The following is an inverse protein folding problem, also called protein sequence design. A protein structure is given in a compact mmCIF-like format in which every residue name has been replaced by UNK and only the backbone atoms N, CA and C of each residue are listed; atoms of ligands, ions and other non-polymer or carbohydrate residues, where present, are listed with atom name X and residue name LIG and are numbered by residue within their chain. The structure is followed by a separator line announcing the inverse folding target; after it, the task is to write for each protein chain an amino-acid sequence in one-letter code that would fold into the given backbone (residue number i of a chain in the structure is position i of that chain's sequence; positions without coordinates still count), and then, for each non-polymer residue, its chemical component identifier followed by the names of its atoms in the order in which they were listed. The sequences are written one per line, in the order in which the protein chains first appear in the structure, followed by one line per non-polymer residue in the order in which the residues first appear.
data_IF_651184623056
#
_entry.id   IF_651184623056
#
_cell.length_a   1.000
_cell.length_b   1.000
_cell.length_c   1.000
_cell.angle_alpha   90.00
_cell.angle_beta   90.00
_cell.angle_gamma   90.00
#
_symmetry.space_group_name_H-M   'P 1'
#
loop_
_entity.id
_entity.type
_entity.pdbx_description
1 polymer ?
#
# COMPACT_ATOMS: atom_id res chain seq x y z
N UNK A 1 -25.38 -6.87 7.14
CA UNK A 1 -25.58 -5.52 6.31
C UNK A 1 -24.92 -4.17 6.95
N UNK A 2 -25.28 -3.76 8.03
CA UNK A 2 -25.22 -2.29 8.70
C UNK A 2 -23.63 -1.97 8.88
N UNK A 3 -23.27 -3.35 9.44
CA UNK A 3 -21.21 -2.95 9.75
C UNK A 3 -20.91 -3.37 8.08
N UNK A 4 -21.34 -3.28 6.85
CA UNK A 4 -20.51 -3.43 5.21
C UNK A 4 -20.88 -2.15 5.37
N UNK A 5 -22.19 -1.76 5.41
CA UNK A 5 -22.33 0.36 4.52
C UNK A 5 -20.89 0.84 5.45
N UNK A 6 -21.72 0.94 7.32
CA UNK A 6 -20.11 1.81 7.87
C UNK A 6 -18.92 1.62 7.33
N UNK A 7 -18.02 0.13 6.77
CA UNK A 7 -16.98 -0.17 6.91
C UNK A 7 -17.09 0.63 5.17
N UNK A 8 -17.79 0.50 4.24
CA UNK A 8 -17.59 0.88 2.76
C UNK A 8 -17.67 2.18 2.75
N UNK A 9 -18.50 2.98 3.75
CA UNK A 9 -18.70 4.15 3.86
C UNK A 9 -17.48 4.71 4.45
N UNK A 10 -16.65 4.73 5.04
CA UNK A 10 -15.15 4.77 5.46
C UNK A 10 -14.31 4.58 4.69
N UNK A 11 -14.44 3.47 3.53
CA UNK A 11 -13.46 3.54 2.62
C UNK A 11 -13.73 4.79 1.36
N UNK A 12 -15.34 4.70 0.74
CA UNK A 12 -15.43 6.04 0.47
C UNK A 12 -14.82 7.65 0.76
N UNK A 13 -15.34 7.52 2.20
CA UNK A 13 -14.91 8.85 2.89
C UNK A 13 -13.36 9.15 2.84
N UNK A 14 -12.58 8.15 2.82
CA UNK A 14 -10.88 7.69 2.80
C UNK A 14 -10.20 7.86 0.95
N UNK A 15 -11.20 7.34 0.65
CA UNK A 15 -10.99 7.88 -1.27
C UNK A 15 -10.88 8.88 -1.54
N UNK A 16 -11.80 9.97 -1.13
CA UNK A 16 -12.09 11.26 -0.86
C UNK A 16 -11.14 12.19 -0.45
N UNK A 17 -10.71 11.40 0.65
CA UNK A 17 -9.78 12.42 1.07
C UNK A 17 -8.48 12.22 0.74
N UNK A 18 -7.97 10.88 -0.03
CA UNK A 18 -6.55 10.55 -0.65
C UNK A 18 -6.68 11.25 -1.47
N UNK A 19 -7.76 11.77 -2.22
CA UNK A 19 -8.31 12.45 -3.66
C UNK A 19 -7.74 14.17 -3.24
N UNK A 20 -8.06 14.77 -2.04
CA UNK A 20 -7.72 16.03 -1.61
C UNK A 20 -6.28 16.44 -1.10
N UNK A 21 -5.63 15.01 -1.01
CA UNK A 21 -4.49 15.26 -0.68
C UNK A 21 -3.48 15.16 -1.45
N UNK A 22 -3.90 14.19 -2.26
CA UNK A 22 -2.38 14.36 -3.41
C UNK A 22 -2.80 14.31 -5.17
N UNK A 23 -4.40 15.52 -4.59
CA UNK A 23 -4.85 16.22 -6.04
C UNK A 23 -5.36 15.16 -7.29
N UNK A 24 -4.95 14.19 -7.02
CA UNK A 24 -5.61 12.89 -8.11
C UNK A 24 -6.18 12.22 -7.71
N UNK A 25 -7.11 10.84 -8.57
CA UNK A 25 -7.11 9.60 -8.25
C UNK A 25 -6.01 8.61 -8.45
N UNK A 26 -5.50 8.52 -7.78
CA UNK A 26 -4.54 7.11 -7.68
C UNK A 26 -4.72 5.41 -8.16
N UNK A 27 -6.13 5.27 -8.59
CA UNK A 27 -6.61 4.62 -9.39
C UNK A 27 -6.57 4.79 -10.70
N UNK A 28 -6.43 6.15 -10.83
CA UNK A 28 -6.41 6.47 -12.74
C UNK A 28 -5.56 7.06 -12.99
N UNK A 29 -4.31 6.85 -11.83
CA UNK A 29 -3.13 7.63 -12.57
C UNK A 29 -2.12 7.19 -13.33
N UNK A 30 -1.57 7.83 -14.95
CA UNK A 30 -0.94 6.85 -15.48
C UNK A 30 0.37 5.78 -14.58
N UNK A 31 0.37 4.91 -15.45
CA UNK A 31 1.22 3.80 -15.24
C UNK A 31 2.38 3.18 -15.43
N UNK A 32 3.21 2.77 -15.38
CA UNK A 32 4.64 2.65 -16.17
C UNK A 32 6.17 3.40 -15.85
N UNK A 33 6.78 3.07 -16.90
CA UNK A 33 7.75 3.70 -17.20
C UNK A 33 8.19 5.33 -16.89
N UNK A 34 6.56 6.22 -17.26
CA UNK A 34 6.71 7.37 -17.23
C UNK A 34 5.32 7.05 -16.18
N UNK A 35 4.93 6.65 -15.30
CA UNK A 35 3.96 6.39 -14.31
C UNK A 35 4.41 7.87 -13.02
N UNK A 36 3.45 8.58 -12.48
CA UNK A 36 3.63 9.64 -12.06
C UNK A 36 4.07 9.27 -10.40
N UNK A 37 3.77 8.42 -9.96
CA UNK A 37 4.23 7.80 -8.62
C UNK A 37 5.78 7.10 -9.02
N UNK A 38 5.97 6.45 -10.32
CA UNK A 38 7.76 5.91 -10.07
C UNK A 38 8.51 7.07 -10.51
N UNK A 39 8.12 8.72 -11.09
CA UNK A 39 9.22 9.36 -11.21
C UNK A 39 8.99 10.57 -9.95
N UNK A 40 8.39 10.08 -9.27
CA UNK A 40 8.19 11.25 -7.90
C UNK A 40 9.38 11.17 -7.26
N UNK A 41 9.70 12.58 -6.66
CA UNK A 41 11.15 12.04 -5.58
C UNK A 41 11.12 11.50 -4.51
N UNK A 42 11.96 12.17 -3.04
CA UNK A 42 11.83 11.22 -1.97
C UNK A 42 10.73 12.02 -0.88
N UNK A 43 11.34 13.07 -1.26
CA UNK A 43 9.93 14.30 -0.13
C UNK A 43 8.22 13.80 -0.72
N UNK A 44 8.26 13.51 -2.16
CA UNK A 44 6.47 13.39 -2.77
C UNK A 44 6.33 12.33 -2.64
N UNK A 45 7.24 10.96 -2.35
CA UNK A 45 7.13 10.30 -1.98
C UNK A 45 6.36 9.28 -0.44
N UNK A 46 7.49 9.94 0.39
CA UNK A 46 7.34 9.51 1.63
C UNK A 46 5.94 10.25 2.61
N UNK A 47 5.71 11.44 1.54
CA UNK A 47 3.84 12.47 1.55
C UNK A 47 2.53 11.73 1.35
N UNK A 48 2.93 11.13 -0.41
CA UNK A 48 1.95 10.58 -0.77
C UNK A 48 2.38 8.74 -0.56
N UNK A 49 3.05 7.91 -0.28
CA UNK A 49 2.70 6.39 0.50
C UNK A 49 2.03 6.23 1.23
N UNK A 50 1.51 6.97 2.35
CA UNK A 50 1.02 7.27 3.83
C UNK A 50 -0.27 7.40 3.38
N UNK A 51 -0.33 8.24 2.44
CA UNK A 51 -2.09 8.44 2.33
C UNK A 51 -3.03 7.18 1.04
N UNK A 52 -1.64 6.96 0.34
CA UNK A 52 -2.33 5.75 -0.76
C UNK A 52 -2.51 4.33 0.30
N UNK A 53 -1.48 4.07 1.34
CA UNK A 53 -1.31 3.34 2.36
C UNK A 53 -2.62 3.28 2.85
N UNK A 54 -3.53 4.42 4.26
CA UNK A 54 -4.59 4.62 4.34
C UNK A 54 -5.70 4.36 3.84
N UNK A 55 -5.72 4.88 2.25
CA UNK A 55 -7.15 4.54 1.82
C UNK A 55 -7.20 3.25 1.43
N UNK A 56 -5.74 2.00 1.38
CA UNK A 56 -6.30 0.89 0.63
C UNK A 56 -6.27 0.01 2.59
N UNK A 57 -5.43 0.46 3.45
CA UNK A 57 -6.22 -0.16 4.72
C UNK A 57 -7.84 -0.25 4.96
N UNK A 58 -8.10 1.05 4.57
CA UNK A 58 -10.12 1.40 4.76
C UNK A 58 -10.46 0.25 3.98
N UNK A 59 -10.02 0.32 2.45
CA UNK A 59 -10.73 -0.87 1.29
C UNK A 59 -10.83 -1.68 1.68
N UNK A 60 -9.45 -2.58 2.57
CA UNK A 60 -9.08 -3.89 3.15
C UNK A 60 -9.77 -3.96 4.48
N UNK A 61 -10.25 -2.99 5.12
CA UNK A 61 -11.12 -3.03 6.46
C UNK A 61 -12.43 -3.48 5.98
N UNK A 62 -13.08 -3.67 5.07
CA UNK A 62 -14.31 -4.09 4.01
C UNK A 62 -14.31 -5.81 4.86
N UNK A 63 -13.26 -6.72 4.95
CA UNK A 63 -13.26 -7.82 5.84
C UNK A 63 -14.51 -8.78 6.07
N UNK A 64 -14.96 -9.06 4.17
CA UNK A 64 -16.17 -9.80 4.40
C UNK A 64 -16.09 -11.10 4.02
N UNK A 65 -16.13 -12.29 4.67
CA UNK A 65 -16.39 -13.83 4.05
C UNK A 65 -17.01 -13.82 3.19
N UNK A 66 -17.10 -14.66 2.51
CA UNK A 66 -17.74 -15.25 1.29
C UNK A 66 -18.88 -15.52 1.53
N UNK A 67 -19.52 -16.19 2.66
CA UNK A 67 -20.66 -16.63 3.34
C UNK A 67 -21.49 -15.17 3.71
N UNK A 68 -20.62 -14.12 4.12
CA UNK A 68 -21.66 -13.34 4.12
C UNK A 68 -21.79 -11.93 2.77
N UNK A 69 -21.12 -12.25 1.95
CA UNK A 69 -21.34 -12.21 0.68
C UNK A 69 -23.21 -12.30 -0.03
N UNK A 70 -24.08 -12.20 0.09
CA UNK A 70 -25.23 -12.83 0.35
C UNK A 70 -25.95 -12.53 -0.65
N UNK A 71 -26.16 -11.04 -0.94
CA UNK A 71 -26.84 -10.25 -2.18
C UNK A 71 -26.11 -9.73 -3.34
N UNK A 72 -27.29 -9.46 -4.13
CA UNK A 72 -26.23 -8.40 -4.96
C UNK A 72 -26.21 -7.26 -5.05
N UNK A 73 -26.68 -6.40 -3.73
CA UNK A 73 -26.09 -4.80 -3.14
C UNK A 73 -24.89 -5.10 -3.02
N UNK A 74 -24.63 -6.28 -1.80
CA UNK A 74 -22.77 -6.47 -1.05
C UNK A 74 -22.19 -6.87 -1.98
N UNK A 75 -22.85 -7.86 -3.31
CA UNK A 75 -21.93 -8.01 -4.15
C UNK A 75 -21.65 -7.10 -5.24
N UNK A 76 -22.16 -6.30 -5.39
CA UNK A 76 -21.89 -4.93 -6.47
C UNK A 76 -20.87 -4.12 -5.79
N UNK A 77 -20.96 -3.78 -4.24
CA UNK A 77 -20.19 -3.59 -3.37
C UNK A 77 -18.55 -3.83 -3.44
N UNK A 78 -18.82 -5.24 -3.11
CA UNK A 78 -17.22 -6.13 -3.23
C UNK A 78 -16.49 -6.17 -4.79
N UNK A 79 -17.86 -6.12 -5.43
CA UNK A 79 -17.07 -6.20 -6.51
C UNK A 79 -16.26 -4.51 -7.46
N UNK A 80 -16.98 -3.46 -6.80
CA UNK A 80 -16.41 -2.20 -6.92
C UNK A 80 -14.85 -2.01 -6.11
N UNK A 81 -14.98 -2.58 -4.62
CA UNK A 81 -13.65 -2.63 -4.08
C UNK A 81 -12.61 -3.53 -4.56
N UNK A 82 -13.05 -4.51 -5.32
CA UNK A 82 -12.34 -5.41 -6.12
C UNK A 82 -11.34 -4.37 -7.09
N UNK A 83 -12.31 -4.13 -7.91
CA UNK A 83 -11.10 -3.56 -8.92
C UNK A 83 -11.17 -2.18 -8.56
N UNK A 84 -10.95 -1.59 -7.49
CA UNK A 84 -9.77 -0.52 -6.53
C UNK A 84 -8.44 -1.08 -5.89
N UNK A 85 -9.03 -2.44 -5.56
CA UNK A 85 -7.58 -2.94 -4.12
C UNK A 85 -6.67 -3.55 -5.66
N UNK A 86 -6.95 -3.60 -7.07
CA UNK A 86 -6.51 -4.15 -8.25
C UNK A 86 -5.57 -2.57 -8.47
N UNK A 87 -5.92 -1.91 -8.87
CA UNK A 87 -5.58 -0.38 -9.12
C UNK A 87 -4.80 0.11 -8.00
N UNK A 88 -5.55 0.62 -6.49
CA UNK A 88 -4.31 1.11 -5.47
C UNK A 88 -3.12 -0.19 -5.18
N UNK A 89 -3.66 -1.30 -5.20
CA UNK A 89 -2.23 -2.15 -5.00
C UNK A 89 -1.32 -2.39 -6.04
N UNK A 90 -1.45 -1.65 -7.41
CA UNK A 90 -0.06 -2.18 -7.84
C UNK A 90 0.42 -0.16 -8.20
N UNK A 91 -0.32 0.64 -7.94
CA UNK A 91 0.07 2.19 -7.98
C UNK A 91 1.00 1.68 -6.39
N UNK A 92 0.53 1.77 -5.65
CA UNK A 92 1.56 1.34 -4.32
C UNK A 92 2.78 0.95 -4.40
N UNK A 93 2.53 -0.43 -5.05
CA UNK A 93 3.71 -1.12 -5.71
C UNK A 93 4.98 -0.52 -6.48
N UNK A 94 4.68 0.31 -7.61
CA UNK A 94 5.08 1.08 -8.08
C UNK A 94 5.83 2.06 -6.89
N UNK A 95 5.49 3.19 -6.25
CA UNK A 95 5.86 3.90 -5.17
C UNK A 95 6.60 3.38 -4.32
N UNK A 96 6.53 1.83 -4.12
CA UNK A 96 7.49 1.65 -2.72
C UNK A 96 8.55 1.12 -4.15
N UNK A 97 8.75 0.01 -5.23
CA UNK A 97 9.52 0.22 -5.77
C UNK A 97 10.79 1.39 -6.04
N UNK A 98 9.57 2.38 -6.20
CA UNK A 98 10.65 3.48 -6.54
C UNK A 98 11.11 4.28 -4.90
N UNK A 99 10.29 4.21 -3.88
CA UNK A 99 11.41 4.73 -2.90
C UNK A 99 12.23 3.27 -2.51
N UNK A 100 12.28 2.14 -3.02
CA UNK A 100 13.11 1.23 -2.40
C UNK A 100 14.61 1.25 -3.30
N UNK A 101 14.31 2.19 -4.41
CA UNK A 101 15.50 2.35 -5.31
C UNK A 101 16.19 3.58 -5.00
N UNK A 102 15.40 4.41 -4.01
CA UNK A 102 16.31 5.52 -3.43
C UNK A 102 16.91 5.36 -2.18
N UNK A 103 16.21 4.19 -1.14
CA UNK A 103 16.68 3.84 0.26
C UNK A 103 18.04 4.18 0.85
N UNK A 104 18.80 3.58 -0.13
CA UNK A 104 20.47 3.68 0.38
C UNK A 104 20.61 5.18 0.20
N UNK A 105 20.43 5.54 -0.74
CA UNK A 105 20.95 7.48 -1.02
C UNK A 105 20.40 8.33 0.02
N UNK A 106 19.35 7.80 1.01
CA UNK A 106 18.65 8.47 1.94
C UNK A 106 19.08 9.18 3.05
N UNK A 107 18.71 10.11 3.56
CA UNK A 107 19.32 10.48 5.53
C UNK A 107 18.68 9.42 6.05
N UNK A 108 19.44 9.40 7.15
CA UNK A 108 18.80 8.62 8.57
C UNK A 108 17.79 8.64 9.08
N UNK A 109 16.58 10.26 8.74
CA UNK A 109 15.14 10.39 9.12
C UNK A 109 14.24 9.63 7.77
N UNK A 110 14.71 9.51 6.98
CA UNK A 110 14.12 9.10 5.62
C UNK A 110 14.26 7.57 5.14
N UNK A 111 15.21 7.03 5.69
CA UNK A 111 15.43 5.85 5.96
C UNK A 111 14.55 4.73 6.70
N UNK A 112 14.19 5.35 8.02
CA UNK A 112 13.70 5.41 8.87
C UNK A 112 11.96 5.19 8.30
N UNK A 113 11.45 6.48 8.14
CA UNK A 113 10.27 6.60 7.60
C UNK A 113 9.90 5.76 6.50
N UNK A 114 10.81 5.71 5.57
CA UNK A 114 11.02 4.52 4.71
C UNK A 114 10.49 3.02 5.07
N UNK A 115 11.30 2.65 6.26
CA UNK A 115 11.61 0.79 6.24
C UNK A 115 9.91 0.75 7.16
N UNK A 116 9.54 1.82 7.55
CA UNK A 116 8.27 1.78 8.44
C UNK A 116 7.07 1.35 7.47
N UNK A 117 7.39 2.33 6.44
CA UNK A 117 6.15 2.43 4.78
C UNK A 117 6.35 1.00 4.37
N UNK A 118 7.61 0.59 4.25
CA UNK A 118 8.08 -0.55 3.79
C UNK A 118 7.53 -2.01 4.67
N UNK A 119 7.62 -1.94 5.85
CA UNK A 119 6.98 -2.80 6.63
C UNK A 119 5.29 -3.21 6.70
N UNK A 120 4.54 -1.94 6.38
CA UNK A 120 3.28 -2.02 6.43
C UNK A 120 3.06 -2.24 5.45
N UNK A 121 3.16 -2.15 3.99
CA UNK A 121 3.06 -2.65 2.89
C UNK A 121 3.30 -4.28 3.02
N UNK A 122 4.30 -4.84 3.45
CA UNK A 122 4.07 -6.11 3.37
C UNK A 122 2.83 -6.53 4.22
N UNK A 123 2.94 -6.05 5.40
CA UNK A 123 1.32 -6.35 6.08
C UNK A 123 0.00 -6.18 5.22
N UNK A 124 0.10 -5.12 4.79
CA UNK A 124 -1.29 -4.63 3.59
C UNK A 124 -1.05 -5.88 2.22
N UNK A 125 -0.29 -6.09 1.90
CA UNK A 125 0.26 -7.37 1.13
C UNK A 125 -0.79 -9.16 1.11
N UNK A 126 -0.16 -8.73 2.27
CA UNK A 126 -0.72 -10.34 3.03
C UNK A 126 -2.37 -10.19 3.68
N UNK A 127 -2.66 -9.16 3.89
CA UNK A 127 -4.66 -8.45 3.88
C UNK A 127 -4.95 -8.87 2.28
N UNK A 128 -4.63 -7.87 1.47
CA UNK A 128 -4.36 -8.27 -0.38
C UNK A 128 -4.84 -9.65 -0.20
N UNK A 129 -3.87 -10.92 -0.38
CA UNK A 129 -3.72 -11.77 -0.77
C UNK A 129 -5.19 -12.72 -0.12
N UNK A 130 -5.78 -12.31 1.11
CA UNK A 130 -6.74 -12.98 1.91
C UNK A 130 -8.07 -12.71 0.56
N UNK A 131 -7.88 -11.00 0.93
CA UNK A 131 -8.99 -10.40 0.38
C UNK A 131 -9.47 -10.77 -1.15
N UNK A 132 -8.31 -11.32 -1.90
CA UNK A 132 -8.15 -12.22 -3.19
C UNK A 132 -8.85 -13.88 -3.15
N UNK A 133 -8.43 -14.43 -2.11
CA UNK A 133 -9.40 -15.34 -2.16
C UNK A 133 -10.50 -15.52 -1.75
N UNK A 134 -11.06 -14.59 -1.00
CA UNK A 134 -12.38 -15.03 -1.26
C UNK A 134 -13.24 -14.06 -2.19
N UNK A 135 -12.32 -12.87 -2.92
CA UNK A 135 -12.79 -13.05 -4.25
C UNK A 135 -13.38 -13.82 -5.38
N UNK A 136 -12.42 -14.59 -5.33
CA UNK A 136 -12.35 -15.92 -6.29
C UNK A 136 -13.14 -17.05 -5.57
N UNK A 137 -13.70 -17.14 -4.32
CA UNK A 137 -14.51 -17.97 -3.71
C UNK A 137 -16.45 -17.50 -3.84
N UNK A 138 -16.52 -16.05 -4.42
CA UNK A 138 -17.33 -15.85 -4.54
C UNK A 138 -17.82 -15.47 -5.96
N UNK A 139 -16.67 -15.96 -6.89
CA UNK A 139 -17.27 -15.96 -8.41
C UNK A 139 -16.57 -15.48 -9.41
N UNK A 140 -15.51 -14.71 -8.69
CA UNK A 140 -14.99 -13.70 -9.59
C UNK A 140 -13.88 -14.74 -10.44
N UNK A 141 -13.77 -14.58 -11.64
CA UNK A 141 -12.89 -15.21 -12.34
C UNK A 141 -11.88 -15.06 -12.29
N UNK A 142 -10.58 -16.21 -12.25
CA UNK A 142 -8.92 -16.33 -11.79
C UNK A 142 -8.40 -15.63 -12.63
N UNK A 143 -8.88 -15.98 -13.97
CA UNK A 143 -7.93 -15.12 -14.97
C UNK A 143 -7.93 -13.36 -14.35
N UNK A 144 -8.35 -12.62 -13.85
CA UNK A 144 -9.06 -11.01 -13.49
C UNK A 144 -7.72 -11.19 -11.89
N UNK A 145 -7.61 -12.18 -11.19
CA UNK A 145 -7.09 -12.35 -10.07
C UNK A 145 -5.22 -12.48 -10.47
N UNK A 146 -4.91 -11.32 -9.76
CA UNK A 146 -3.15 -11.42 -9.99
C UNK A 146 -2.49 -12.36 -8.92
N UNK A 147 -1.73 -13.39 -9.33
CA UNK A 147 -0.87 -13.98 -8.44
C UNK A 147 0.58 -13.25 -7.54
N UNK A 148 0.11 -12.54 -6.79
CA UNK A 148 0.99 -11.83 -5.39
C UNK A 148 1.96 -12.63 -4.95
N UNK A 149 3.33 -12.47 -5.61
CA UNK A 149 4.49 -13.57 -5.10
C UNK A 149 4.51 -13.27 -3.49
N UNK A 150 5.60 -13.79 -2.21
CA UNK A 150 6.07 -12.91 -1.23
C UNK A 150 7.46 -12.44 -2.09
N UNK A 151 7.19 -10.94 -0.70
CA UNK A 151 8.89 -10.34 -0.93
C UNK A 151 9.42 -11.07 -0.02
N UNK A 152 11.02 -11.41 -0.36
CA UNK A 152 12.01 -11.55 0.40
C UNK A 152 12.33 -11.50 1.36
N UNK A 153 12.81 -11.95 2.17
CA UNK A 153 13.12 -11.65 3.31
C UNK A 153 14.49 -11.09 3.95
N UNK A 154 15.28 -11.19 2.95
CA UNK A 154 16.49 -11.12 2.44
C UNK A 154 16.51 -9.20 2.77
N UNK A 155 15.81 -9.10 1.92
CA UNK A 155 15.34 -7.54 1.05
C UNK A 155 15.31 -7.06 2.56
N UNK A 156 14.32 -7.17 3.45
CA UNK A 156 13.70 -6.50 4.74
C UNK A 156 15.09 -6.26 5.95
N UNK A 157 15.80 -7.50 6.13
CA UNK A 157 17.07 -7.42 7.05
C UNK A 157 18.07 -6.73 6.37
N UNK A 158 18.36 -6.53 4.84
CA UNK A 158 19.45 -5.71 4.62
C UNK A 158 18.85 -4.04 4.66
N UNK A 159 17.65 -3.74 4.11
CA UNK A 159 17.46 -2.61 4.95
C UNK A 159 17.65 -2.01 6.64
N UNK A 160 17.43 -3.09 7.12
CA UNK A 160 17.19 -2.66 8.30
C UNK A 160 18.55 -2.39 9.08
N UNK A 161 19.43 -3.23 8.34
CA UNK A 161 20.92 -3.52 8.85
C UNK A 161 21.88 -1.99 7.89
N UNK A 162 21.03 -1.59 6.87
CA UNK A 162 21.44 0.05 6.32
C UNK A 162 21.03 1.19 7.08
N UNK A 163 19.94 1.02 7.93
CA UNK A 163 19.48 2.00 9.03
C UNK A 163 20.48 1.99 10.21
N UNK A 164 20.64 0.64 10.50
CA UNK A 164 21.32 0.49 12.25
C UNK A 164 22.47 0.99 11.81
N UNK A 165 23.90 0.71 10.59
CA UNK A 165 24.58 1.55 10.17
C UNK A 165 24.60 2.89 10.34
N UNK A 166 23.87 3.73 9.79
CA UNK A 166 23.73 4.98 9.43
C UNK A 166 23.21 5.35 11.41
N UNK A 167 22.88 4.80 12.29
CA UNK A 167 22.72 5.19 13.58
C UNK A 167 23.74 4.94 14.04
N UNK A 168 24.99 4.43 14.05
CA UNK A 168 26.47 4.36 14.76
C UNK A 168 26.93 4.94 13.84
N UNK A 169 26.93 5.45 13.51
CA UNK A 169 27.63 6.39 12.33
C UNK A 169 27.70 7.83 12.91
N UNK A 170 26.72 8.13 13.27
CA UNK A 170 26.09 9.38 14.27
C UNK A 170 26.77 9.60 15.58
N UNK A 171 26.63 8.27 16.27
CA UNK A 171 27.03 8.41 17.75
C UNK A 171 28.35 8.48 17.85
N UNK A 172 29.30 8.57 16.78
CA UNK A 172 30.81 8.25 17.05
C UNK A 172 31.43 9.91 16.83
N UNK A 173 30.36 11.05 16.27
CA UNK A 173 31.21 12.19 16.25
C UNK A 173 31.78 12.63 17.64
N UNK A 174 32.94 13.11 17.92
CA UNK A 174 33.45 13.39 18.88
C UNK A 174 32.83 15.05 19.32
N UNK A 175 32.49 14.45 20.91
CA UNK A 175 32.20 15.36 21.80
C UNK A 175 33.52 15.83 22.13
N UNK A 176 33.50 17.38 21.05
CA UNK A 176 34.57 18.71 21.03
C UNK A 176 34.19 19.01 23.07
N UNK A 177 34.88 19.15 23.96
CA UNK A 177 34.72 19.41 25.00
C UNK A 177 35.88 18.70 26.05
#
# INVERSE_FOLDING_TARGET
MSAFIRRYSKYLNEKSLAYRMILSDITKTKRGTEGVIRTMNTEELLNTLPVIQTQFNALLSFNANPDELTNGIIHAAFMLLFKDSLRLFAAYNEGILNLLGKYFDMRKNQCRESLDIYIKFLQGRTKLIQFLKVAEQVGIDQRNIPYITQAPHSLLEALKQHLASLEEKNDTSPSYR
#
